data_IF_553012011170
#
_entry.id   IF_553012011170
#
_cell.length_a   1.000
_cell.length_b   1.000
_cell.length_c   1.000
_cell.angle_alpha   90.00
_cell.angle_beta   90.00
_cell.angle_gamma   90.00
#
_symmetry.space_group_name_H-M   'P 1'
#
loop_
_entity.id
_entity.type
_entity.pdbx_description
1 polymer ?
#
# COMPACT_ATOMS: atom_id res chain seq x y z
N UNK A 1 -4.22 -26.33 5.62
CA UNK A 1 -2.98 -27.00 4.76
C UNK A 1 -1.97 -26.05 4.15
N UNK A 2 -0.71 -26.18 4.48
CA UNK A 2 -0.10 -25.35 4.32
C UNK A 2 0.13 -25.22 2.40
N UNK A 3 -0.35 -23.87 1.84
CA UNK A 3 -0.32 -24.10 0.07
C UNK A 3 1.01 -25.21 -0.70
N UNK A 4 2.04 -24.10 0.29
CA UNK A 4 3.48 -24.65 -0.60
C UNK A 4 3.93 -26.05 -0.04
N UNK A 5 3.06 -26.85 0.45
CA UNK A 5 3.05 -28.23 1.22
C UNK A 5 3.09 -29.05 -0.09
N UNK A 6 4.17 -29.39 -1.29
CA UNK A 6 3.63 -29.64 -3.04
C UNK A 6 3.22 -31.28 -2.72
N UNK A 7 3.66 -32.09 -1.55
CA UNK A 7 3.44 -33.48 -1.36
C UNK A 7 2.19 -33.79 -1.33
N UNK A 8 1.27 -32.65 -0.63
CA UNK A 8 -0.27 -33.16 -0.20
C UNK A 8 -0.56 -32.59 -1.46
N UNK A 9 -0.44 -32.08 -2.94
CA UNK A 9 -0.73 -31.97 -4.36
C UNK A 9 -0.30 -33.07 -5.15
N UNK A 10 -0.12 -33.95 -4.19
CA UNK A 10 0.49 -35.25 -5.43
C UNK A 10 -0.14 -36.76 -4.91
N UNK A 11 -0.19 -37.49 -5.94
CA UNK A 11 -0.48 -38.73 -5.83
C UNK A 11 0.39 -39.75 -4.99
N UNK A 12 0.19 -40.81 -3.86
CA UNK A 12 0.94 -41.44 -3.55
C UNK A 12 1.79 -42.35 -3.90
N UNK A 13 1.83 -42.12 -5.10
CA UNK A 13 2.83 -43.12 -5.93
C UNK A 13 4.59 -42.07 -5.76
N UNK A 14 4.27 -41.28 -5.72
CA UNK A 14 5.40 -40.31 -5.78
C UNK A 14 5.96 -40.08 -4.31
N UNK A 15 5.56 -40.44 -3.26
CA UNK A 15 6.27 -40.76 -1.88
C UNK A 15 7.24 -41.10 -2.09
N UNK A 16 8.20 -41.17 -3.15
CA UNK A 16 9.76 -41.37 -2.95
C UNK A 16 10.18 -40.29 -2.02
N UNK A 17 11.81 -41.10 -1.07
CA UNK A 17 12.89 -39.86 -0.76
C UNK A 17 13.13 -39.06 -1.45
N UNK A 18 13.78 -39.41 -2.65
CA UNK A 18 14.49 -38.36 -3.41
C UNK A 18 13.62 -37.24 -3.88
N UNK A 19 12.29 -37.84 -4.31
CA UNK A 19 11.04 -36.87 -4.89
C UNK A 19 10.55 -35.86 -3.72
N UNK A 20 10.58 -36.51 -2.38
CA UNK A 20 10.03 -35.52 -1.60
C UNK A 20 10.62 -34.38 -0.74
N UNK A 21 11.93 -34.57 -1.32
CA UNK A 21 13.49 -33.57 -0.73
C UNK A 21 12.91 -32.65 -1.91
N UNK A 22 12.79 -33.56 -3.07
CA UNK A 22 13.04 -32.25 -4.35
C UNK A 22 11.39 -31.11 -3.89
N UNK A 23 10.43 -32.15 -3.87
CA UNK A 23 9.38 -31.06 -3.47
C UNK A 23 9.68 -29.91 -2.29
N UNK A 24 9.94 -30.84 -1.26
CA UNK A 24 9.79 -30.09 -0.55
C UNK A 24 11.11 -28.66 -1.11
N UNK A 25 12.08 -28.37 -1.38
CA UNK A 25 13.05 -27.20 -2.08
C UNK A 25 12.22 -26.58 -3.06
N UNK A 26 11.51 -27.57 -3.55
CA UNK A 26 10.55 -26.28 -4.55
C UNK A 26 9.47 -25.79 -3.87
N UNK A 27 9.06 -25.78 -3.04
CA UNK A 27 7.89 -25.66 -2.17
C UNK A 27 8.62 -24.36 -1.03
N UNK A 28 9.84 -24.69 -0.86
CA UNK A 28 10.35 -23.14 -0.15
C UNK A 28 10.78 -22.11 -1.15
N UNK A 29 10.71 -22.38 -2.47
CA UNK A 29 11.61 -21.61 -3.92
C UNK A 29 9.68 -21.02 -3.67
N UNK A 30 9.21 -21.46 -4.17
CA UNK A 30 7.26 -21.02 -4.13
C UNK A 30 6.93 -20.04 -2.88
N UNK A 31 7.35 -20.83 -1.65
CA UNK A 31 6.76 -19.68 -0.43
C UNK A 31 7.70 -18.60 -1.05
N UNK A 32 8.97 -18.34 -1.00
CA UNK A 32 9.71 -17.06 -1.36
C UNK A 32 8.87 -15.84 -2.16
N UNK A 33 8.56 -17.01 -3.48
CA UNK A 33 7.93 -16.45 -4.63
C UNK A 33 7.04 -15.79 -4.38
N UNK A 34 5.70 -16.44 -3.37
CA UNK A 34 4.74 -15.90 -2.87
C UNK A 34 4.89 -14.63 -2.05
N UNK A 35 5.84 -14.49 -1.00
CA UNK A 35 6.59 -13.60 0.03
C UNK A 35 6.57 -12.66 -0.82
N UNK A 36 7.58 -12.44 -1.62
CA UNK A 36 7.88 -11.55 -2.89
C UNK A 36 6.81 -10.98 -3.73
N UNK A 37 6.19 -11.56 -4.10
CA UNK A 37 4.56 -11.12 -4.93
C UNK A 37 3.73 -10.38 -3.76
N UNK A 38 3.44 -10.85 -2.24
CA UNK A 38 2.42 -10.41 -1.60
C UNK A 38 3.21 -8.74 -0.97
N UNK A 39 4.60 -9.14 -1.01
CA UNK A 39 5.99 -7.62 -0.58
C UNK A 39 5.59 -6.39 -1.96
N UNK A 40 5.39 -7.29 -3.03
CA UNK A 40 5.37 -6.30 -4.70
C UNK A 40 4.00 -5.66 -4.77
N UNK A 41 2.72 -6.42 -4.31
CA UNK A 41 1.56 -5.75 -4.76
C UNK A 41 1.34 -4.87 -3.34
N UNK A 42 1.71 -5.07 -2.08
CA UNK A 42 1.47 -3.86 -1.51
C UNK A 42 2.18 -2.64 -1.11
N UNK A 43 3.17 -2.91 -2.44
CA UNK A 43 3.64 -1.20 -2.76
C UNK A 43 2.50 -0.54 -3.74
N UNK A 44 1.41 -1.57 -4.55
CA UNK A 44 0.46 -0.67 -5.51
C UNK A 44 0.26 0.37 -4.70
N UNK A 45 -0.19 0.20 -3.38
CA UNK A 45 -1.35 0.94 -2.85
C UNK A 45 -0.66 1.85 -2.12
N UNK A 46 -0.89 3.29 -1.82
CA UNK A 46 0.08 4.29 -1.10
C UNK A 46 0.05 4.10 0.83
N UNK A 47 -1.54 3.60 0.82
CA UNK A 47 -1.49 2.82 1.96
C UNK A 47 -0.71 1.56 2.63
N UNK A 48 -0.06 1.10 1.45
CA UNK A 48 0.68 -0.10 2.34
C UNK A 48 2.04 -0.40 1.52
N UNK A 49 2.32 0.65 0.53
CA UNK A 49 3.70 1.56 0.25
C UNK A 49 4.50 1.40 1.35
N UNK A 50 5.81 1.04 0.99
CA UNK A 50 7.24 1.05 2.28
C UNK A 50 8.53 0.96 1.38
N UNK A 51 9.33 1.37 2.22
CA UNK A 51 10.72 2.03 1.58
C UNK A 51 10.87 2.37 0.39
N UNK A 52 11.02 1.68 -0.71
CA UNK A 52 11.45 1.75 -2.19
C UNK A 52 9.83 2.16 -2.89
N UNK A 53 8.68 1.25 -2.47
CA UNK A 53 7.57 1.37 -3.27
C UNK A 53 6.84 2.78 -3.05
N UNK A 54 7.06 3.70 -1.32
CA UNK A 54 6.55 4.80 -0.92
C UNK A 54 7.60 5.61 -1.93
N UNK A 55 8.35 6.10 -1.91
CA UNK A 55 9.29 6.53 -2.81
C UNK A 55 9.26 6.83 -4.16
N UNK A 56 8.96 6.03 -4.64
CA UNK A 56 7.99 5.80 -5.72
C UNK A 56 6.42 6.73 -6.22
N UNK A 57 6.06 6.22 -5.07
CA UNK A 57 4.54 7.59 -4.83
C UNK A 57 5.11 8.99 -5.07
N UNK A 58 5.77 9.12 -3.66
CA UNK A 58 6.34 10.70 -3.56
C UNK A 58 6.61 11.75 -4.81
N UNK A 59 7.85 10.40 -5.69
CA UNK A 59 8.38 11.09 -6.85
C UNK A 59 7.48 11.37 -7.95
N UNK A 60 6.11 10.40 -7.92
CA UNK A 60 5.59 9.90 -9.05
C UNK A 60 3.92 11.86 -8.78
N UNK A 61 4.21 12.00 -7.36
CA UNK A 61 3.48 13.44 -7.02
C UNK A 61 4.04 14.20 -6.78
N UNK A 62 5.12 14.65 -7.15
CA UNK A 62 6.47 15.61 -6.56
C UNK A 62 6.89 15.95 -5.36
N UNK A 63 6.26 14.96 -4.01
CA UNK A 63 6.94 15.14 -3.20
C UNK A 63 8.65 15.26 -2.80
N UNK A 64 9.23 15.95 -2.45
CA UNK A 64 10.48 15.05 -1.90
C UNK A 64 10.55 14.05 -0.89
N UNK A 65 11.24 12.91 -1.01
CA UNK A 65 11.70 12.66 -0.55
C UNK A 65 12.42 12.66 0.73
N UNK A 66 12.10 12.40 1.82
CA UNK A 66 12.56 12.64 3.36
C UNK A 66 12.70 11.41 4.34
N UNK A 67 14.05 10.81 3.87
CA UNK A 67 13.82 9.91 5.18
C UNK A 67 14.51 9.79 6.65
N UNK A 68 14.56 11.54 6.99
CA UNK A 68 14.65 11.55 8.21
C UNK A 68 12.61 11.26 9.07
N UNK A 69 12.10 11.28 8.33
CA UNK A 69 11.02 10.94 8.84
C UNK A 69 10.41 9.56 9.06
N UNK A 70 9.78 9.36 10.00
CA UNK A 70 8.48 8.32 9.51
C UNK A 70 7.58 7.87 8.05
N UNK A 71 7.92 6.61 8.45
CA UNK A 71 7.06 6.12 7.08
C UNK A 71 5.37 6.68 6.95
N UNK A 72 5.13 6.74 8.41
CA UNK A 72 3.52 6.38 8.55
C UNK A 72 3.08 7.88 8.02
N UNK A 73 3.98 8.93 8.24
CA UNK A 73 3.85 10.40 8.05
C UNK A 73 4.39 10.91 6.48
N UNK A 74 5.28 10.26 6.04
CA UNK A 74 5.42 10.24 4.72
C UNK A 74 4.57 9.55 4.17
N UNK A 75 3.46 8.38 4.27
CA UNK A 75 2.68 8.09 3.59
C UNK A 75 1.21 8.98 3.96
N UNK A 76 1.43 9.59 4.67
CA UNK A 76 0.13 10.69 5.31
C UNK A 76 0.40 11.61 4.18
N UNK A 77 1.45 12.16 3.54
CA UNK A 77 1.39 13.33 2.90
C UNK A 77 1.22 12.85 1.38
N UNK A 78 1.55 11.83 0.89
CA UNK A 78 1.16 11.34 -0.46
C UNK A 78 -0.56 10.89 -0.46
N UNK A 79 -0.91 10.63 0.36
CA UNK A 79 -2.52 9.98 0.87
C UNK A 79 -3.15 11.80 0.85
N UNK A 80 -3.15 12.67 1.58
CA UNK A 80 -3.33 13.57 1.30
C UNK A 80 -3.22 14.72 0.48
N UNK A 81 -2.07 14.33 -0.89
CA UNK A 81 -1.69 14.99 -2.23
C UNK A 81 -2.20 14.20 -3.33
N UNK A 82 -3.23 12.92 -2.90
CA UNK A 82 -3.64 12.39 -3.60
C UNK A 82 -5.54 13.12 -3.15
N UNK A 83 -5.58 12.69 -2.34
CA UNK A 83 -7.16 13.62 -1.74
C UNK A 83 -7.70 14.79 -2.22
N UNK A 84 -6.19 15.73 -2.53
CA UNK A 84 -6.03 17.20 -2.66
C UNK A 84 -6.41 17.43 -4.19
N UNK A 85 -6.11 16.54 -5.08
CA UNK A 85 -6.68 16.19 -6.45
C UNK A 85 -7.68 16.48 -7.08
N UNK A 86 -7.97 17.43 -7.20
CA UNK A 86 -9.60 17.34 -8.02
C UNK A 86 -10.07 19.07 -8.11
N UNK A 87 -11.24 19.33 -8.53
CA UNK A 87 -12.20 20.77 -8.07
C UNK A 87 -11.69 20.79 -7.09
N UNK A 88 -11.69 21.90 -6.44
CA UNK A 88 -11.96 21.93 -4.72
C UNK A 88 -13.60 21.99 -4.81
N UNK A 89 -14.42 21.64 -4.51
CA UNK A 89 -15.52 20.97 -4.20
C UNK A 89 -15.96 21.74 -2.28
N UNK A 90 -16.70 22.37 -1.88
CA UNK A 90 -17.04 22.91 -0.70
C UNK A 90 -16.58 21.32 0.30
N UNK A 91 -17.15 20.03 -0.17
CA UNK A 91 -16.96 18.69 0.36
C UNK A 91 -15.87 18.77 0.34
N UNK A 92 -14.90 18.84 -0.10
CA UNK A 92 -12.91 18.29 -0.35
C UNK A 92 -12.77 19.85 1.07
N UNK A 93 -13.44 20.81 0.88
CA UNK A 93 -12.59 21.85 1.32
C UNK A 93 -12.73 21.12 2.86
N UNK A 94 -14.38 20.92 3.26
CA UNK A 94 -14.98 20.92 4.39
C UNK A 94 -13.98 19.41 4.92
N UNK A 95 -13.75 18.38 4.14
CA UNK A 95 -13.39 16.93 4.34
C UNK A 95 -11.50 17.14 5.28
N UNK A 96 -10.99 17.84 4.31
CA UNK A 96 -9.38 19.01 4.01
C UNK A 96 -9.15 19.43 5.65
N UNK A 97 -10.09 20.03 6.11
CA UNK A 97 -10.12 20.68 7.19
C UNK A 97 -10.32 20.15 8.47
N UNK A 98 -11.56 19.30 8.33
CA UNK A 98 -12.10 18.17 9.41
C UNK A 98 -11.09 17.72 9.67
N UNK A 99 -10.24 17.02 9.06
CA UNK A 99 -8.76 15.80 8.70
C UNK A 99 -7.60 16.49 9.79
N UNK A 100 -8.03 18.08 10.13
CA UNK A 100 -6.77 18.85 11.14
C UNK A 100 -7.47 19.14 12.38
N UNK A 101 -8.55 19.45 12.23
CA UNK A 101 -9.10 20.22 13.13
C UNK A 101 -10.15 18.75 14.43
N UNK A 102 -9.60 17.57 13.93
CA UNK A 102 -10.50 16.22 14.48
C UNK A 102 -11.91 17.07 14.92
N UNK A 103 -12.97 17.25 14.16
CA UNK A 103 -14.20 17.77 14.86
C UNK A 103 -14.85 18.21 13.56
N UNK A 104 -16.48 18.70 13.74
CA UNK A 104 -16.97 18.88 12.51
C UNK A 104 -16.67 20.49 12.31
N UNK A 105 -16.66 20.26 10.67
CA UNK A 105 -16.43 21.70 10.03
C UNK A 105 -17.48 22.02 9.48
N UNK A 106 -17.77 23.58 9.27
CA UNK A 106 -18.83 23.94 8.32
C UNK A 106 -18.03 25.20 7.39
N UNK A 107 -18.28 24.81 5.61
CA UNK A 107 -17.81 25.74 5.26
C UNK A 107 -19.22 26.97 4.56
N UNK A 108 -18.78 28.09 4.76
CA UNK A 108 -19.75 29.31 4.40
C UNK A 108 -18.95 29.83 3.69
N UNK A 109 -20.06 30.01 2.02
CA UNK A 109 -19.27 30.87 1.19
C UNK A 109 -20.07 32.22 0.95
N UNK A 110 -18.93 33.22 0.85
CA UNK A 110 -19.51 34.46 1.29
C UNK A 110 -19.35 35.26 -0.32
N UNK A 111 -20.78 34.91 -0.93
CA UNK A 111 -20.47 35.70 -2.83
C UNK A 111 -20.82 36.80 -2.36
N UNK A 112 -21.05 37.95 -1.99
CA UNK A 112 -21.33 39.22 -1.04
C UNK A 112 -19.93 39.71 -1.33
N UNK A 113 -18.93 39.33 -0.79
CA UNK A 113 -18.09 40.04 -0.66
C UNK A 113 -16.71 39.69 -1.38
N UNK A 114 -17.15 39.27 -2.79
CA UNK A 114 -15.73 38.76 -3.71
C UNK A 114 -15.86 40.08 -4.87
N UNK A 115 -16.62 41.17 -4.66
CA UNK A 115 -16.25 42.47 -5.61
C UNK A 115 -16.58 43.45 -4.74
#
# INVERSE_FOLDING_TARGET
MDRYDLMLQLPDLYRSIPFAELQRVLGEICRRAGEDLDVTLAQLWPQTASGWGLELWETAYGIPVDLSKDEAFRRARVISKLRGQGTPTVELIQAVAASFANGQVEVVEHQDTYC
#
